data_IF_688455640273
#
_entry.id   IF_688455640273
#
_cell.length_a   1.000
_cell.length_b   1.000
_cell.length_c   1.000
_cell.angle_alpha   90.00
_cell.angle_beta   90.00
_cell.angle_gamma   90.00
#
_symmetry.space_group_name_H-M   'P 1'
#
loop_
_entity.id
_entity.type
_entity.pdbx_description
1 polymer ?
#
# COMPACT_ATOMS: atom_id res chain seq x y z
N UNK A 1 45.72 -14.53 -2.04
CA UNK A 1 44.67 -12.99 -1.35
C UNK A 1 43.81 -14.35 -0.65
N UNK A 2 44.08 -13.98 0.79
CA UNK A 2 43.11 -14.18 2.02
C UNK A 2 41.77 -13.44 1.52
N UNK A 3 40.94 -13.83 1.17
CA UNK A 3 39.68 -13.74 1.08
C UNK A 3 38.95 -13.87 2.91
N UNK A 4 38.37 -12.44 3.41
CA UNK A 4 38.27 -12.53 4.71
C UNK A 4 37.41 -13.45 4.49
N UNK A 5 36.64 -14.27 5.54
CA UNK A 5 35.95 -15.26 5.75
C UNK A 5 34.64 -14.10 6.03
N UNK A 6 33.67 -14.10 5.57
CA UNK A 6 32.45 -12.91 6.00
C UNK A 6 31.48 -13.82 6.97
N UNK A 7 30.95 -13.23 8.17
CA UNK A 7 30.56 -13.40 9.24
C UNK A 7 29.00 -13.93 8.90
N UNK A 8 28.59 -14.62 9.55
CA UNK A 8 26.92 -15.11 9.92
C UNK A 8 26.48 -13.84 9.61
N UNK A 9 26.46 -12.85 10.56
CA UNK A 9 26.24 -11.32 11.00
C UNK A 9 25.82 -10.71 9.35
N UNK A 10 26.56 -10.91 8.46
CA UNK A 10 26.68 -10.31 7.17
C UNK A 10 25.69 -11.14 6.24
N UNK A 11 25.38 -12.60 6.13
CA UNK A 11 24.74 -13.20 5.43
C UNK A 11 23.29 -13.13 5.66
N UNK A 12 22.78 -12.86 7.05
CA UNK A 12 21.74 -12.42 8.02
C UNK A 12 21.26 -11.04 7.47
N UNK A 13 21.99 -10.06 7.13
CA UNK A 13 21.83 -8.69 6.95
C UNK A 13 21.58 -8.90 5.79
N UNK A 14 21.99 -9.40 4.64
CA UNK A 14 21.20 -10.02 3.36
C UNK A 14 19.96 -10.55 3.33
N UNK A 15 19.86 -11.52 4.01
CA UNK A 15 18.71 -12.02 4.58
C UNK A 15 17.23 -11.09 4.95
N UNK A 16 17.58 -10.18 5.92
CA UNK A 16 16.58 -9.00 6.38
C UNK A 16 16.46 -8.01 5.11
N UNK A 17 17.51 -7.77 3.88
CA UNK A 17 16.77 -6.90 3.02
C UNK A 17 15.66 -7.60 1.95
N UNK A 18 15.76 -8.97 1.74
CA UNK A 18 15.06 -9.85 1.38
C UNK A 18 13.80 -9.85 2.30
N UNK A 19 13.63 -10.03 3.40
CA UNK A 19 12.93 -9.71 4.15
C UNK A 19 11.68 -8.40 4.07
N UNK A 20 12.73 -7.22 4.10
CA UNK A 20 12.33 -5.98 4.45
C UNK A 20 11.55 -5.67 2.45
N UNK A 21 11.76 -6.04 1.61
CA UNK A 21 10.91 -6.27 0.12
C UNK A 21 10.26 -6.99 0.31
N UNK A 22 10.15 -8.16 1.20
CA UNK A 22 8.42 -9.25 1.04
C UNK A 22 7.46 -7.91 2.20
N UNK A 23 7.97 -6.98 3.03
CA UNK A 23 7.47 -6.17 3.21
C UNK A 23 6.59 -5.41 2.50
N UNK A 24 7.31 -4.80 1.84
CA UNK A 24 6.90 -3.81 0.75
C UNK A 24 6.10 -4.59 -0.41
N UNK A 25 6.08 -5.76 -0.46
CA UNK A 25 5.19 -6.23 -1.25
C UNK A 25 4.04 -6.39 -0.87
N UNK A 26 3.69 -6.85 0.29
CA UNK A 26 2.17 -7.21 1.57
C UNK A 26 2.79 -8.27 2.03
N UNK A 27 3.65 -8.87 1.87
CA UNK A 27 4.49 -10.39 2.29
C UNK A 27 4.83 -10.65 3.41
N UNK A 28 4.38 -11.40 4.42
CA UNK A 28 5.26 -11.73 6.11
C UNK A 28 6.31 -11.93 5.46
N UNK A 29 7.44 -10.55 6.36
CA UNK A 29 8.24 -10.36 6.28
C UNK A 29 9.43 -11.07 6.34
N UNK A 30 9.41 -12.07 5.78
CA UNK A 30 11.02 -13.13 5.92
C UNK A 30 11.53 -13.71 4.48
N UNK A 31 13.18 -13.50 4.68
CA UNK A 31 13.82 -13.46 3.62
C UNK A 31 14.77 -14.58 3.94
N UNK A 32 15.71 -14.77 3.03
CA UNK A 32 16.74 -15.97 3.34
C UNK A 32 17.45 -16.24 2.45
N UNK A 33 18.68 -16.36 2.65
CA UNK A 33 20.12 -16.21 1.15
C UNK A 33 20.98 -17.78 1.00
N UNK A 34 21.46 -18.21 0.38
CA UNK A 34 21.96 -19.74 0.57
C UNK A 34 23.28 -19.21 -0.10
N UNK A 35 24.05 -20.02 0.90
CA UNK A 35 25.75 -19.58 0.44
C UNK A 35 26.33 -20.48 0.34
N UNK A 36 27.32 -20.66 -0.65
CA UNK A 36 28.01 -21.75 -1.01
C UNK A 36 29.61 -21.27 -0.75
N UNK A 37 30.79 -21.53 0.05
CA UNK A 37 32.10 -21.71 -0.05
C UNK A 37 32.16 -19.91 -0.03
N UNK A 38 31.82 -19.11 0.57
CA UNK A 38 31.27 -17.41 0.79
C UNK A 38 31.08 -17.10 -0.31
N UNK A 39 30.34 -17.41 -1.07
CA UNK A 39 29.62 -16.99 -1.91
C UNK A 39 28.10 -16.87 -1.92
N UNK A 40 27.43 -16.09 -2.58
CA UNK A 40 26.02 -16.16 -2.47
C UNK A 40 25.54 -17.10 -3.64
N UNK A 41 24.58 -17.74 -3.56
CA UNK A 41 24.05 -18.34 -4.80
C UNK A 41 22.87 -18.10 -4.82
N UNK A 42 21.79 -17.48 -4.02
CA UNK A 42 20.81 -17.48 -4.30
C UNK A 42 20.01 -16.75 -3.38
N UNK A 43 19.12 -15.75 -3.08
CA UNK A 43 17.97 -15.38 -2.81
C UNK A 43 16.63 -15.77 -2.58
N UNK A 44 15.68 -15.37 -1.42
CA UNK A 44 14.32 -16.03 -1.52
C UNK A 44 13.57 -15.37 -0.22
N UNK A 45 12.56 -14.83 -0.61
CA UNK A 45 11.45 -14.18 0.50
C UNK A 45 10.40 -14.45 0.20
N UNK A 46 9.29 -14.15 0.61
CA UNK A 46 7.74 -14.98 1.22
C UNK A 46 7.44 -14.18 -0.15
N UNK A 47 6.46 -15.32 -0.68
CA UNK A 47 5.79 -14.38 -2.18
C UNK A 47 4.78 -15.38 -2.10
N UNK A 48 3.85 -15.90 -1.00
CA UNK A 48 2.60 -17.14 -0.69
C UNK A 48 1.57 -15.95 -0.79
N UNK A 49 1.39 -14.90 -1.38
CA UNK A 49 0.12 -14.26 -0.82
C UNK A 49 0.04 -13.60 -2.72
N UNK A 50 1.45 -12.79 -3.09
CA UNK A 50 1.36 -12.19 -4.21
C UNK A 50 1.47 -14.01 -5.42
N UNK A 51 1.68 -14.66 -5.23
CA UNK A 51 1.96 -16.08 -6.02
C UNK A 51 0.69 -17.13 -5.80
N UNK A 52 -0.46 -16.35 -4.76
CA UNK A 52 -1.09 -17.60 -4.65
C UNK A 52 -0.50 -18.89 -4.37
N UNK A 53 0.73 -19.28 -3.82
CA UNK A 53 1.34 -20.29 -3.54
C UNK A 53 1.76 -20.60 -2.01
N UNK A 54 1.00 -21.82 -1.51
CA UNK A 54 0.95 -21.81 0.44
C UNK A 54 2.52 -22.43 0.64
N UNK A 55 3.28 -23.08 -0.77
CA UNK A 55 4.78 -23.32 -0.17
C UNK A 55 5.50 -21.99 -0.79
N UNK A 56 5.43 -20.95 -0.85
CA UNK A 56 5.92 -19.56 -1.82
C UNK A 56 6.27 -19.53 -0.15
N UNK A 57 7.33 -20.08 0.83
CA UNK A 57 8.04 -19.14 1.83
C UNK A 57 9.17 -19.11 1.34
N UNK A 58 10.70 -18.23 2.01
CA UNK A 58 11.79 -17.59 1.32
C UNK A 58 12.55 -18.63 1.62
N UNK A 59 12.56 -19.76 2.04
CA UNK A 59 13.52 -20.87 2.76
C UNK A 59 13.68 -21.64 1.61
N UNK A 60 12.39 -22.37 0.79
CA UNK A 60 11.52 -23.17 -0.28
C UNK A 60 12.07 -22.35 -1.46
N UNK A 61 11.73 -20.64 -1.97
CA UNK A 61 12.25 -20.24 -2.74
C UNK A 61 13.62 -20.31 -2.95
N UNK A 62 14.56 -19.52 -1.89
CA UNK A 62 15.97 -19.82 -1.70
C UNK A 62 16.78 -21.00 -2.26
N UNK A 63 16.20 -22.35 -1.29
CA UNK A 63 16.68 -23.58 -1.77
C UNK A 63 16.37 -24.17 -3.21
N UNK A 64 15.41 -23.63 -4.19
CA UNK A 64 14.83 -23.95 -5.45
C UNK A 64 15.74 -23.27 -6.58
N UNK A 65 15.78 -22.05 -6.02
CA UNK A 65 16.83 -21.11 -7.01
C UNK A 65 18.41 -21.44 -7.03
N UNK A 66 18.59 -21.57 -5.80
CA UNK A 66 20.35 -22.46 -5.47
C UNK A 66 20.33 -23.68 -5.94
N UNK A 67 19.19 -24.50 -6.15
CA UNK A 67 19.51 -25.56 -6.96
C UNK A 67 19.52 -25.74 -8.02
N UNK A 68 19.15 -25.13 -8.88
CA UNK A 68 19.15 -24.36 -10.14
C UNK A 68 20.65 -23.92 -10.79
N UNK A 69 21.19 -23.04 -9.97
CA UNK A 69 22.24 -22.08 -9.91
C UNK A 69 23.54 -23.63 -10.06
N UNK A 70 23.30 -24.29 -9.08
CA UNK A 70 24.19 -25.61 -8.56
C UNK A 70 23.57 -26.82 -9.74
N UNK A 71 22.50 -26.85 -10.57
CA UNK A 71 22.62 -28.00 -11.88
C UNK A 71 22.34 -29.12 -10.48
N UNK A 72 21.91 -29.18 -8.90
CA UNK A 72 22.10 -30.57 -8.14
C UNK A 72 20.78 -29.90 -7.24
N UNK A 73 19.58 -30.93 -6.61
CA UNK A 73 19.03 -30.47 -5.72
C UNK A 73 19.76 -30.98 -4.25
N UNK A 74 21.13 -31.60 -4.09
CA UNK A 74 21.65 -31.71 -2.53
C UNK A 74 22.18 -30.40 -2.60
N UNK A 75 22.44 -30.06 -1.43
CA UNK A 75 22.77 -28.55 -1.25
C UNK A 75 23.97 -29.31 0.05
N UNK A 76 24.48 -30.21 0.21
CA UNK A 76 25.65 -31.00 1.30
C UNK A 76 26.74 -29.61 1.96
N UNK A 77 27.01 -28.87 0.81
CA UNK A 77 28.47 -27.45 1.31
C UNK A 77 27.69 -26.50 1.50
N UNK A 78 26.07 -26.14 1.15
CA UNK A 78 25.60 -24.80 1.33
C UNK A 78 25.03 -24.65 2.92
N UNK A 79 25.20 -23.37 3.28
CA UNK A 79 24.78 -23.04 4.34
C UNK A 79 23.28 -21.98 4.00
N UNK A 80 22.00 -21.97 4.94
CA UNK A 80 21.28 -21.10 4.35
C UNK A 80 21.13 -20.26 5.59
N UNK A 81 20.80 -18.86 5.61
CA UNK A 81 20.34 -17.71 6.37
C UNK A 81 19.09 -17.86 6.31
N UNK A 82 18.36 -17.92 6.93
CA UNK A 82 16.65 -16.82 7.36
C UNK A 82 16.44 -16.35 8.31
N UNK A 83 15.84 -14.98 8.08
CA UNK A 83 15.18 -14.06 9.48
C UNK A 83 14.12 -14.83 10.09
N UNK A 84 13.83 -15.85 10.06
CA UNK A 84 12.63 -16.65 11.10
C UNK A 84 13.05 -17.70 11.28
N UNK A 85 12.71 -18.38 12.35
CA UNK A 85 12.70 -20.11 12.33
C UNK A 85 12.38 -20.94 11.53
N UNK A 86 12.64 -21.88 10.65
CA UNK A 86 11.68 -22.35 10.02
C UNK A 86 10.85 -23.31 10.17
N UNK A 87 9.31 -23.56 9.23
CA UNK A 87 8.68 -24.06 9.99
C UNK A 87 8.47 -25.68 9.10
N UNK A 88 7.81 -26.41 9.78
CA UNK A 88 7.85 -27.90 9.65
C UNK A 88 7.95 -28.26 7.91
N UNK A 89 7.24 -27.40 7.59
CA UNK A 89 7.37 -27.77 5.42
C UNK A 89 8.69 -27.44 5.11
N UNK A 90 9.60 -26.13 5.73
CA UNK A 90 10.81 -25.73 5.14
C UNK A 90 11.71 -26.62 5.87
N UNK A 91 11.63 -27.15 7.20
CA UNK A 91 12.63 -28.04 7.65
C UNK A 91 12.23 -29.21 6.68
N UNK A 92 11.72 -30.07 6.23
CA UNK A 92 11.49 -30.57 5.51
C UNK A 92 12.26 -30.84 4.25
N UNK A 93 11.99 -29.64 3.09
CA UNK A 93 12.53 -29.16 2.27
C UNK A 93 14.37 -28.73 2.59
N UNK A 94 14.44 -28.48 3.40
CA UNK A 94 15.86 -28.66 4.05
C UNK A 94 16.58 -30.16 3.65
N UNK A 95 16.01 -30.89 5.08
CA UNK A 95 16.40 -32.40 4.70
C UNK A 95 16.40 -32.88 3.39
N UNK A 96 15.44 -32.71 2.46
CA UNK A 96 15.34 -33.13 1.24
C UNK A 96 16.69 -32.81 0.61
N UNK A 97 16.79 -31.50 0.63
CA UNK A 97 18.26 -30.62 -0.11
C UNK A 97 19.02 -31.46 0.89
N UNK A 98 19.29 -31.86 1.77
CA UNK A 98 20.75 -32.43 2.92
C UNK A 98 21.63 -31.34 2.61
N UNK A 99 20.55 -30.22 3.03
CA UNK A 99 21.58 -28.72 3.73
C UNK A 99 22.66 -29.25 4.67
N UNK A 100 23.87 -28.50 4.25
CA UNK A 100 24.87 -28.77 5.30
C UNK A 100 24.50 -27.51 6.62
N UNK A 101 24.03 -27.05 6.43
CA UNK A 101 24.02 -25.84 8.01
C UNK A 101 22.99 -25.05 7.98
N UNK A 102 21.81 -24.83 8.89
CA UNK A 102 20.78 -23.66 8.94
C UNK A 102 21.66 -22.27 9.83
N UNK A 103 21.03 -20.92 9.51
CA UNK A 103 21.57 -20.16 10.43
C UNK A 103 20.41 -19.30 10.36
N UNK A 104 19.38 -18.90 11.52
CA UNK A 104 18.34 -18.48 11.23
C UNK A 104 18.19 -17.41 12.64
N UNK A 105 17.71 -16.46 12.55
CA UNK A 105 17.69 -14.96 13.33
C UNK A 105 16.51 -15.62 14.21
N UNK A 106 15.09 -14.71 14.22
CA UNK A 106 14.65 -14.74 15.19
C UNK A 106 13.55 -16.26 15.63
N UNK A 107 13.38 -16.77 16.47
CA UNK A 107 12.64 -17.97 17.01
C UNK A 107 11.24 -17.27 16.80
N UNK A 108 10.34 -18.05 15.96
CA UNK A 108 9.18 -18.90 16.23
C UNK A 108 8.07 -19.40 16.74
N UNK A 109 7.37 -19.16 17.79
CA UNK A 109 6.86 -19.44 18.99
C UNK A 109 5.73 -20.54 18.68
N UNK A 110 4.88 -20.07 17.46
CA UNK A 110 3.93 -20.76 17.24
C UNK A 110 3.56 -22.10 16.10
N UNK A 111 5.05 -21.97 14.98
CA UNK A 111 5.10 -22.88 13.67
C UNK A 111 6.66 -23.07 13.84
N UNK A 112 7.83 -23.01 14.58
CA UNK A 112 8.89 -22.86 14.36
C UNK A 112 9.51 -24.25 14.80
N UNK A 113 9.88 -24.65 13.67
CA UNK A 113 10.11 -26.35 13.38
C UNK A 113 11.59 -27.23 14.17
N UNK A 114 12.30 -26.20 14.58
CA UNK A 114 14.06 -26.34 14.88
C UNK A 114 14.30 -25.51 16.31
N UNK A 115 12.80 -25.80 17.48
CA UNK A 115 13.26 -26.04 18.68
C UNK A 115 12.27 -25.01 19.39
N UNK A 116 11.24 -24.25 18.80
CA UNK A 116 10.70 -23.69 19.31
C UNK A 116 9.07 -24.52 19.88
N UNK A 117 8.68 -24.86 18.45
CA UNK A 117 7.58 -25.46 18.90
C UNK A 117 7.47 -27.55 19.10
N UNK A 118 8.65 -27.84 17.71
CA UNK A 118 9.39 -29.33 17.55
C UNK A 118 10.19 -28.93 16.89
N UNK A 119 11.17 -30.56 17.28
CA UNK A 119 12.51 -30.04 16.76
C UNK A 119 12.54 -31.04 15.73
N UNK A 120 12.77 -30.81 13.90
CA UNK A 120 13.01 -31.95 12.78
C UNK A 120 14.24 -32.07 12.74
N UNK A 121 15.11 -31.45 13.03
CA UNK A 121 16.06 -31.43 12.54
C UNK A 121 17.42 -31.90 13.69
N UNK A 122 16.71 -32.21 14.61
CA UNK A 122 17.27 -33.06 15.75
C UNK A 122 17.06 -34.72 15.75
N UNK A 123 15.94 -34.94 14.88
CA UNK A 123 15.31 -36.50 14.80
C UNK A 123 16.59 -37.47 14.24
N UNK A 124 17.06 -38.03 14.98
CA UNK A 124 17.64 -39.19 14.71
C UNK A 124 17.65 -40.41 13.79
N UNK A 125 15.78 -40.58 13.53
CA UNK A 125 15.41 -41.49 12.82
C UNK A 125 16.00 -40.81 11.23
N UNK A 126 15.62 -39.47 11.10
CA UNK A 126 16.02 -39.08 9.87
C UNK A 126 17.54 -39.03 9.15
N UNK A 127 17.38 -39.01 7.41
CA UNK A 127 18.69 -39.73 7.08
C UNK A 127 19.59 -38.94 6.66
N UNK A 128 19.62 -37.85 7.04
CA UNK A 128 20.06 -36.41 6.99
C UNK A 128 20.27 -35.45 8.25
N UNK A 129 21.39 -34.99 9.02
CA UNK A 129 21.23 -33.95 9.98
C UNK A 129 21.95 -32.71 9.46
N UNK A 130 21.28 -31.33 9.51
CA UNK A 130 21.63 -30.45 9.11
C UNK A 130 22.48 -29.32 10.46
N UNK A 131 22.92 -29.43 10.72
CA UNK A 131 24.13 -28.42 11.62
C UNK A 131 23.01 -26.63 11.96
N UNK A 132 22.60 -26.73 13.13
CA UNK A 132 21.79 -25.47 12.91
C UNK A 132 22.87 -24.58 14.33
N UNK A 133 22.46 -22.94 13.80
CA UNK A 133 22.82 -22.10 14.88
C UNK A 133 21.78 -20.90 14.61
N UNK A 134 21.50 -20.49 15.68
CA UNK A 134 20.44 -19.53 16.03
C UNK A 134 20.58 -18.26 16.69
N UNK A 135 19.60 -17.47 16.61
CA UNK A 135 19.65 -16.11 17.05
C UNK A 135 20.76 -14.96 16.49
N UNK A 136 21.62 -15.19 15.17
CA UNK A 136 21.97 -14.35 14.50
C UNK A 136 21.17 -12.89 13.80
N UNK A 137 21.14 -11.94 14.60
CA UNK A 137 20.53 -10.82 14.29
C UNK A 137 19.30 -10.52 14.66
N UNK A 138 19.14 -11.62 15.82
CA UNK A 138 17.41 -11.67 16.41
C UNK A 138 16.59 -10.80 16.60
N UNK A 139 17.16 -9.44 17.32
CA UNK A 139 16.34 -8.70 17.81
C UNK A 139 15.78 -7.88 16.54
N UNK A 140 17.03 -7.81 15.42
CA UNK A 140 16.65 -7.04 14.02
C UNK A 140 15.33 -7.54 13.21
N UNK A 141 15.70 -9.11 13.01
CA UNK A 141 15.05 -10.17 12.67
C UNK A 141 13.27 -10.03 13.14
N UNK A 142 13.41 -9.82 14.43
CA UNK A 142 12.15 -9.81 14.97
C UNK A 142 11.02 -8.33 14.96
N UNK A 143 12.24 -7.34 15.32
CA UNK A 143 11.80 -6.08 14.72
C UNK A 143 10.88 -6.09 13.17
N UNK A 144 11.56 -6.53 12.73
CA UNK A 144 11.13 -6.47 10.89
C UNK A 144 9.39 -6.78 10.92
N UNK A 145 9.50 -8.26 11.72
CA UNK A 145 8.00 -9.09 11.92
C UNK A 145 7.22 -8.57 12.80
N UNK A 146 7.58 -8.00 13.49
CA UNK A 146 6.82 -6.84 14.86
C UNK A 146 6.23 -6.29 14.24
N UNK A 147 7.06 -4.82 13.36
CA UNK A 147 6.58 -3.90 12.57
C UNK A 147 5.64 -3.86 11.56
N UNK A 148 5.34 -5.52 10.70
CA UNK A 148 5.29 -5.83 10.06
C UNK A 148 3.44 -5.71 10.27
N UNK A 149 3.35 -6.79 11.57
CA UNK A 149 1.97 -6.79 11.91
C UNK A 149 1.45 -5.89 13.09
N UNK A 150 2.33 -4.89 13.34
CA UNK A 150 1.81 -3.54 14.43
C UNK A 150 1.18 -3.08 13.05
N UNK A 151 1.53 -2.98 12.05
CA UNK A 151 0.76 -2.05 10.80
C UNK A 151 -0.15 -2.09 10.58
N UNK A 152 -0.16 -4.08 10.27
CA UNK A 152 -1.43 -4.91 9.94
C UNK A 152 -2.59 -4.39 11.00
N UNK A 153 -2.38 -4.56 12.09
CA UNK A 153 -3.06 -4.59 13.06
C UNK A 153 -3.81 -2.86 13.23
N UNK A 154 -2.57 -1.86 13.19
CA UNK A 154 -3.38 -0.57 13.17
C UNK A 154 -4.01 -0.58 11.98
N UNK A 155 -3.99 -0.88 10.47
CA UNK A 155 -4.90 -1.14 9.22
C UNK A 155 -5.92 -1.17 9.64
N UNK A 156 -6.13 -2.96 10.07
CA UNK A 156 -7.25 -3.63 10.37
C UNK A 156 -8.17 -3.09 11.76
N UNK A 157 -7.71 -2.16 12.70
CA UNK A 157 -8.43 -1.31 13.34
C UNK A 157 -9.29 -0.33 12.41
N UNK A 158 -8.40 0.87 11.86
CA UNK A 158 -8.83 1.73 11.18
C UNK A 158 -10.08 1.14 9.76
N UNK A 159 -9.83 -0.15 9.89
CA UNK A 159 -10.93 -0.75 8.95
C UNK A 159 -12.00 -1.24 9.70
N UNK A 160 -11.79 -1.86 10.76
CA UNK A 160 -13.00 -1.86 11.47
C UNK A 160 -14.12 -0.73 11.73
N UNK A 161 -12.98 0.68 11.98
CA UNK A 161 -13.56 2.32 12.24
C UNK A 161 -14.82 2.40 10.73
N UNK A 162 -14.25 2.13 9.94
CA UNK A 162 -14.72 2.35 8.78
C UNK A 162 -15.12 0.80 7.17
N UNK A 163 -16.30 0.11 8.24
CA UNK A 163 -16.12 -0.99 7.18
C UNK A 163 -16.68 -0.71 6.06
N UNK A 164 -16.18 -1.35 4.85
CA UNK A 164 -16.35 -1.48 3.61
C UNK A 164 -17.71 -1.85 3.19
N UNK A 165 -18.79 -1.29 2.98
CA UNK A 165 -20.02 -1.71 2.13
C UNK A 165 -19.86 -3.28 0.82
N UNK A 166 -20.73 -4.05 0.93
CA UNK A 166 -20.94 -4.54 0.02
C UNK A 166 -20.84 -4.39 -1.70
N UNK A 167 -21.59 -3.24 -1.83
CA UNK A 167 -21.69 -2.82 -2.81
C UNK A 167 -20.32 -1.46 -3.82
N UNK A 168 -19.44 -1.54 -2.58
CA UNK A 168 -18.43 -0.54 -3.07
C UNK A 168 -16.77 -1.54 -3.03
N UNK A 169 -15.90 -0.79 -3.93
CA UNK A 169 -14.37 -1.17 -3.80
C UNK A 169 -13.53 0.30 -2.62
N UNK A 170 -12.93 -0.55 -2.54
CA UNK A 170 -11.78 0.53 -1.46
C UNK A 170 -10.19 -0.36 -2.16
N UNK A 171 -9.67 0.71 -2.64
CA UNK A 171 -8.28 0.67 -3.15
C UNK A 171 -7.02 0.46 -2.25
N UNK A 172 -6.44 -0.45 -2.29
CA UNK A 172 -5.66 -0.88 -1.51
C UNK A 172 -4.18 -0.06 -1.23
N UNK A 173 -3.98 0.34 -0.27
CA UNK A 173 -3.03 1.24 0.80
C UNK A 173 -1.60 1.25 -0.42
N UNK A 174 -1.13 -0.35 -0.42
CA UNK A 174 -0.01 -0.36 -1.37
C UNK A 174 -0.25 0.01 -2.63
N UNK A 175 -1.36 0.58 -3.19
CA UNK A 175 -1.49 1.31 -4.82
C UNK A 175 -0.88 2.78 -4.68
N UNK A 176 -0.74 3.25 -3.46
CA UNK A 176 -0.51 4.61 -3.55
C UNK A 176 1.04 4.55 -3.10
N UNK A 177 1.75 3.80 -2.93
CA UNK A 177 3.28 3.89 -2.22
C UNK A 177 4.21 4.33 -3.29
N UNK A 178 3.79 4.00 -4.83
CA UNK A 178 4.53 4.39 -5.63
C UNK A 178 4.23 5.98 -6.47
N UNK A 179 3.43 6.69 -5.26
CA UNK A 179 2.65 8.33 -5.37
C UNK A 179 3.69 8.75 -4.81
N UNK A 180 4.43 9.88 -5.60
CA UNK A 180 5.31 10.65 -5.46
C UNK A 180 5.10 11.76 -4.61
N UNK A 181 5.75 12.02 -3.10
CA UNK A 181 5.78 13.24 -2.49
C UNK A 181 4.29 13.55 -1.94
N UNK A 182 3.14 12.51 -1.53
CA UNK A 182 1.86 12.59 -1.19
C UNK A 182 2.16 12.54 0.35
N UNK A 183 2.50 13.04 1.13
CA UNK A 183 3.02 13.14 2.72
C UNK A 183 2.04 13.44 3.60
N UNK A 184 1.04 14.34 2.80
CA UNK A 184 -0.20 14.92 3.79
C UNK A 184 -0.74 13.93 4.61
N UNK A 185 -1.40 14.62 5.79
CA UNK A 185 -2.08 13.85 6.65
C UNK A 185 -3.41 13.02 6.13
N UNK A 186 -3.65 12.37 5.78
CA UNK A 186 -5.00 11.68 5.38
C UNK A 186 -6.06 11.33 6.58
N UNK A 187 -6.92 12.35 6.34
CA UNK A 187 -8.24 12.58 6.87
C UNK A 187 -9.65 11.45 6.41
N UNK A 188 -10.46 10.97 7.44
CA UNK A 188 -11.52 10.24 6.64
C UNK A 188 -12.46 10.42 7.72
N UNK A 189 -14.32 10.21 6.49
CA UNK A 189 -15.06 10.16 7.21
C UNK A 189 -16.36 9.18 6.75
N UNK A 190 -17.31 9.09 7.45
CA UNK A 190 -18.23 8.01 7.04
C UNK A 190 -19.36 8.01 6.99
N UNK A 191 -19.75 9.38 8.74
CA UNK A 191 -21.03 9.40 9.29
C UNK A 191 -21.87 10.90 8.57
N UNK A 192 -21.52 11.16 7.26
CA UNK A 192 -22.16 11.60 7.19
C UNK A 192 -23.42 10.92 6.35
N UNK A 193 -24.96 11.78 6.91
CA UNK A 193 -25.97 10.84 6.08
C UNK A 193 -25.87 10.88 4.66
N UNK A 194 -25.25 11.43 3.75
CA UNK A 194 -25.03 11.36 2.32
C UNK A 194 -24.61 9.96 1.62
N UNK A 195 -23.31 9.74 2.82
CA UNK A 195 -22.09 8.59 2.10
C UNK A 195 -23.08 7.49 3.00
N UNK A 196 -24.28 7.18 3.48
CA UNK A 196 -24.24 5.63 3.86
C UNK A 196 -23.80 5.06 3.80
N UNK A 197 -22.61 5.23 4.90
CA UNK A 197 -21.48 4.12 5.45
C UNK A 197 -20.25 4.17 4.51
N UNK A 198 -19.91 4.67 3.42
CA UNK A 198 -19.35 4.55 2.52
C UNK A 198 -18.11 6.13 3.20
N UNK A 199 -16.87 5.28 3.20
CA UNK A 199 -16.02 6.22 3.59
C UNK A 199 -15.39 7.52 2.64
N UNK A 200 -15.04 8.31 3.06
CA UNK A 200 -14.54 9.51 1.91
C UNK A 200 -13.26 9.74 2.81
N UNK A 201 -12.53 10.09 2.01
CA UNK A 201 -10.99 10.54 1.97
C UNK A 201 -11.01 12.12 1.45
N UNK A 202 -10.14 12.90 2.77
CA UNK A 202 -9.93 14.28 2.55
C UNK A 202 -8.46 14.87 3.39
N UNK A 203 -7.85 15.91 2.66
CA UNK A 203 -6.85 16.44 3.33
C UNK A 203 -7.17 17.92 3.87
N UNK A 204 -6.87 18.14 5.26
CA UNK A 204 -7.20 19.39 6.01
C UNK A 204 -5.91 19.94 6.17
N UNK A 205 -5.32 20.74 5.89
CA UNK A 205 -4.29 21.69 6.62
C UNK A 205 -4.51 23.23 6.47
N UNK A 206 -3.69 23.72 7.77
CA UNK A 206 -3.91 24.74 8.27
C UNK A 206 -4.67 24.43 9.58
N UNK A 207 -5.29 25.85 9.91
CA UNK A 207 -5.70 26.31 11.58
C UNK A 207 -7.30 25.61 11.39
N UNK A 208 -7.83 24.80 12.12
CA UNK A 208 -9.09 24.37 11.99
C UNK A 208 -10.34 25.09 12.50
N UNK A 209 -9.50 25.77 13.56
CA UNK A 209 -10.78 27.14 13.79
C UNK A 209 -11.71 28.38 12.28
N UNK A 210 -10.06 27.92 11.55
CA UNK A 210 -10.33 28.87 10.52
C UNK A 210 -12.02 28.38 9.68
N UNK A 211 -12.90 29.25 9.71
CA UNK A 211 -14.12 29.10 9.23
C UNK A 211 -13.88 29.24 7.43
N UNK A 212 -12.66 30.15 6.92
CA UNK A 212 -12.71 30.19 5.59
C UNK A 212 -11.75 29.30 4.88
N UNK A 213 -12.13 28.56 3.81
CA UNK A 213 -11.11 27.76 3.40
C UNK A 213 -11.24 27.88 2.09
N UNK A 214 -10.06 27.07 1.18
CA UNK A 214 -9.89 27.00 -0.01
C UNK A 214 -9.79 25.16 -0.32
N UNK A 215 -11.08 25.04 -0.88
CA UNK A 215 -11.80 24.06 -1.29
C UNK A 215 -11.60 23.42 -2.58
N UNK A 216 -10.69 22.55 -2.69
CA UNK A 216 -9.94 21.89 -3.47
C UNK A 216 -10.45 20.46 -4.12
N UNK A 217 -11.66 20.37 -5.74
CA UNK A 217 -12.39 19.97 -6.20
C UNK A 217 -11.28 19.14 -7.75
N UNK A 218 -11.27 18.20 -7.89
CA UNK A 218 -10.38 17.62 -8.79
C UNK A 218 -11.73 17.26 -9.89
N UNK A 219 -11.31 16.47 -10.83
CA UNK A 219 -11.54 16.40 -12.31
C UNK A 219 -12.24 14.64 -12.17
N UNK A 220 -12.44 13.66 -13.37
CA UNK A 220 -13.40 12.92 -13.28
C UNK A 220 -12.35 11.80 -13.37
N UNK A 221 -11.36 12.26 -13.86
CA UNK A 221 -10.17 11.59 -14.29
C UNK A 221 -9.02 11.45 -13.16
N UNK A 222 -8.50 12.03 -12.35
CA UNK A 222 -8.08 12.56 -11.56
C UNK A 222 -8.23 12.02 -9.83
N UNK A 223 -7.20 12.83 -8.77
CA UNK A 223 -8.04 13.13 -7.36
C UNK A 223 -7.47 14.35 -6.54
N UNK A 224 -7.14 14.08 -4.74
CA UNK A 224 -7.02 15.19 -4.55
C UNK A 224 -5.05 15.44 -4.92
N UNK A 225 -4.72 14.55 -5.37
CA UNK A 225 -3.25 14.17 -5.64
C UNK A 225 -3.18 15.69 -6.39
N UNK A 226 -3.15 15.77 -7.48
CA UNK A 226 -3.37 16.72 -8.87
C UNK A 226 -3.21 18.31 -7.78
N UNK A 227 -3.73 18.48 -6.95
CA UNK A 227 -4.14 19.90 -6.12
C UNK A 227 -2.50 19.59 -5.30
N UNK A 228 -1.64 19.10 -5.07
CA UNK A 228 -0.52 19.12 -4.32
C UNK A 228 0.42 20.02 -4.27
N UNK A 229 0.56 20.73 -5.12
CA UNK A 229 1.93 21.82 -5.38
C UNK A 229 0.88 23.05 -5.10
N UNK A 230 -0.49 23.43 -4.88
CA UNK A 230 -0.94 24.15 -4.82
C UNK A 230 -0.95 24.63 -3.14
N UNK A 231 -1.39 23.19 -2.87
CA UNK A 231 -1.22 23.25 -1.21
C UNK A 231 0.00 23.57 -0.44
N UNK A 232 1.05 23.17 -1.38
CA UNK A 232 2.62 23.10 -0.54
C UNK A 232 2.99 24.76 -1.00
N UNK A 233 2.06 24.94 -2.09
CA UNK A 233 2.34 26.92 -1.99
C UNK A 233 1.62 27.83 -1.29
N UNK A 234 0.71 27.34 -0.31
CA UNK A 234 0.02 28.22 0.17
C UNK A 234 0.76 28.33 1.59
N UNK A 235 -0.02 29.49 2.55
CA UNK A 235 0.64 29.87 3.98
C UNK A 235 0.11 28.51 4.70
N UNK A 236 1.07 28.44 6.13
CA UNK A 236 0.35 27.92 6.63
C UNK A 236 -0.83 28.37 7.74
N UNK A 237 -1.10 29.56 7.31
CA UNK A 237 -2.67 30.32 8.34
C UNK A 237 -3.60 30.17 7.39
N UNK A 238 -3.30 29.47 6.14
CA UNK A 238 -4.49 29.71 5.23
C UNK A 238 -4.97 27.84 5.68
N UNK A 239 -6.85 27.75 5.28
CA UNK A 239 -6.62 26.49 5.79
C UNK A 239 -7.06 26.02 4.58
N UNK A 240 -6.56 24.85 3.97
CA UNK A 240 -6.77 24.22 2.43
C UNK A 240 -7.74 23.00 2.90
N UNK A 241 -8.31 22.66 1.75
CA UNK A 241 -8.93 20.94 1.89
C UNK A 241 -9.07 20.71 0.85
N UNK A 242 -8.38 19.69 0.52
CA UNK A 242 -8.00 18.69 -0.49
C UNK A 242 -9.61 17.58 -0.43
N UNK A 243 -9.93 16.93 -1.69
CA UNK A 243 -11.20 16.25 -1.01
C UNK A 243 -11.07 14.95 -2.40
N UNK A 244 -11.46 13.34 -2.09
CA UNK A 244 -11.56 12.59 -2.94
C UNK A 244 -12.76 12.35 -2.98
N UNK A 245 -13.93 12.98 -4.06
CA UNK A 245 -15.05 12.47 -4.31
C UNK A 245 -15.11 11.06 -4.13
N UNK A 246 -16.47 10.64 -3.54
CA UNK A 246 -17.00 8.85 -3.67
C UNK A 246 -16.24 8.49 -5.42
N UNK A 247 -15.81 7.60 -5.21
CA UNK A 247 -15.78 6.75 -6.32
C UNK A 247 -14.00 7.41 -7.20
N UNK A 248 -13.45 8.04 -6.52
CA UNK A 248 -11.93 8.61 -6.82
C UNK A 248 -11.20 8.41 -5.77
N UNK A 249 -9.73 8.38 -5.85
CA UNK A 249 -8.32 9.11 -5.29
C UNK A 249 -8.56 7.18 -3.98
N UNK A 250 -8.29 8.15 -2.90
CA UNK A 250 -8.59 6.98 -1.57
C UNK A 250 -10.05 6.82 -0.78
N UNK A 251 -10.87 7.29 -0.70
CA UNK A 251 -12.46 7.42 -1.08
C UNK A 251 -12.77 5.93 -1.47
N UNK A 252 -13.86 5.38 -0.94
CA UNK A 252 -14.70 4.21 -1.67
C UNK A 252 -15.24 4.58 -2.66
N UNK A 253 -15.18 3.65 -3.46
CA UNK A 253 -15.83 3.58 -4.76
C UNK A 253 -16.91 1.90 -5.41
N UNK A 254 -18.58 2.99 -4.83
CA UNK A 254 -19.51 2.22 -5.03
C UNK A 254 -19.22 1.47 -6.77
N UNK A 255 -19.52 0.13 -6.64
CA UNK A 255 -19.61 -0.79 -8.16
C UNK A 255 -20.35 -0.27 -9.19
N UNK A 256 -21.35 0.67 -8.92
CA UNK A 256 -22.94 1.15 -10.06
C UNK A 256 -22.53 2.23 -10.31
N UNK A 257 -22.90 2.52 -11.57
CA UNK A 257 -22.44 4.11 -12.15
C UNK A 257 -24.04 4.52 -11.80
N UNK A 258 -24.70 4.05 -11.83
CA UNK A 258 -25.93 4.67 -11.33
C UNK A 258 -25.59 5.47 -9.81
N UNK A 259 -24.88 4.89 -9.07
CA UNK A 259 -24.69 5.95 -7.96
C UNK A 259 -24.14 7.47 -8.26
N UNK A 260 -23.31 7.34 -9.22
CA UNK A 260 -22.72 8.17 -9.48
C UNK A 260 -23.33 9.62 -10.45
N UNK A 261 -24.55 9.78 -9.84
CA UNK A 261 -25.30 11.25 -10.25
C UNK A 261 -24.83 12.58 -9.74
N UNK A 262 -24.65 13.76 -10.38
CA UNK A 262 -24.29 14.89 -9.77
C UNK A 262 -24.97 14.81 -8.93
N UNK A 263 -26.46 14.94 -8.50
CA UNK A 263 -27.23 15.08 -7.01
C UNK A 263 -27.12 14.23 -6.26
N UNK A 264 -26.13 13.26 -6.37
CA UNK A 264 -25.72 12.96 -4.94
C UNK A 264 -24.32 13.20 -4.72
N UNK A 265 -23.54 13.47 -5.83
CA UNK A 265 -22.27 14.56 -5.25
C UNK A 265 -22.45 15.42 -4.55
N UNK A 266 -24.00 16.57 -5.09
CA UNK A 266 -24.08 18.19 -3.72
C UNK A 266 -24.12 17.58 -3.32
N UNK A 267 -25.33 16.78 -2.66
CA UNK A 267 -25.60 16.28 -1.58
C UNK A 267 -24.43 15.67 -0.26
N UNK A 268 -23.38 15.00 -0.77
CA UNK A 268 -21.90 14.85 -0.05
C UNK A 268 -21.22 16.13 0.28
N UNK A 269 -20.92 16.60 -1.03
CA UNK A 269 -20.24 17.72 -0.76
C UNK A 269 -20.63 19.07 -0.05
N UNK A 270 -22.37 18.93 0.39
CA UNK A 270 -22.81 19.91 1.34
C UNK A 270 -22.45 19.34 2.47
N UNK A 271 -23.29 18.21 2.50
CA UNK A 271 -23.14 17.85 4.30
C UNK A 271 -21.57 17.68 4.64
N UNK A 272 -20.64 17.47 3.81
CA UNK A 272 -19.31 17.78 4.14
C UNK A 272 -18.89 19.20 4.47
N UNK A 273 -18.85 20.18 3.73
CA UNK A 273 -19.16 21.66 4.18
C UNK A 273 -19.98 21.89 5.56
N UNK A 274 -20.60 21.41 5.69
CA UNK A 274 -21.76 21.61 6.95
C UNK A 274 -20.75 21.14 7.94
N UNK A 275 -20.33 19.80 7.84
CA UNK A 275 -19.34 18.97 8.79
C UNK A 275 -18.31 20.11 9.32
N UNK A 276 -17.36 20.28 8.66
CA UNK A 276 -16.42 21.03 8.70
C UNK A 276 -16.74 22.38 9.56
N UNK A 277 -17.82 23.31 9.25
CA UNK A 277 -18.52 24.19 9.80
C UNK A 277 -18.11 25.32 8.91
N UNK A 278 -17.59 25.74 8.05
CA UNK A 278 -16.77 26.09 6.44
C UNK A 278 -18.04 27.14 6.21
N UNK A 279 -17.65 28.71 6.76
CA UNK A 279 -18.65 29.68 6.47
C UNK A 279 -18.24 30.94 5.28
N UNK A 280 -16.90 30.30 4.45
CA UNK A 280 -16.31 31.39 3.63
C UNK A 280 -15.68 30.39 2.37
N UNK A 281 -15.69 30.39 1.00
CA UNK A 281 -15.25 29.07 0.66
C UNK A 281 -14.19 29.83 -0.44
N UNK A 282 -13.11 29.63 -0.54
CA UNK A 282 -12.46 29.97 -2.16
C UNK A 282 -12.59 28.74 -3.22
N UNK A 283 -13.10 28.17 -4.21
CA UNK A 283 -13.42 27.03 -4.42
C UNK A 283 -12.08 26.85 -5.40
N UNK A 284 -11.58 25.68 -5.46
CA UNK A 284 -10.46 25.87 -6.74
C UNK A 284 -10.98 24.39 -7.41
N UNK A 285 -10.72 24.20 -8.68
CA UNK A 285 -11.13 23.59 -9.40
C UNK A 285 -9.57 23.12 -10.70
N UNK A 286 -10.14 21.57 -10.72
CA UNK A 286 -9.07 21.19 -12.09
C UNK A 286 -9.77 21.65 -13.76
N UNK A 287 -9.19 22.47 -13.59
CA UNK A 287 -8.94 22.75 -15.50
C UNK A 287 -9.86 22.32 -16.77
N UNK A 288 -9.74 21.75 -17.68
CA UNK A 288 -11.22 21.66 -18.33
C UNK A 288 -12.75 20.73 -17.88
N UNK A 289 -12.44 20.26 -16.57
CA UNK A 289 -13.87 19.88 -16.39
C UNK A 289 -15.07 21.25 -15.22
N UNK A 290 -14.11 22.60 -15.30
CA UNK A 290 -15.03 23.26 -13.86
C UNK A 290 -16.27 23.81 -14.37
N UNK A 291 -16.58 23.57 -15.38
CA UNK A 291 -18.16 23.75 -15.44
C UNK A 291 -19.00 22.63 -15.09
N UNK A 292 -18.24 21.21 -15.40
CA UNK A 292 -18.96 20.14 -14.38
C UNK A 292 -18.89 20.01 -13.11
N UNK A 293 -18.03 20.56 -12.57
CA UNK A 293 -17.35 21.11 -11.14
C UNK A 293 -18.12 21.89 -10.61
N UNK A 294 -18.03 23.51 -11.22
CA UNK A 294 -18.88 24.29 -10.73
C UNK A 294 -20.14 24.15 -10.92
N UNK A 295 -20.98 23.14 -11.31
CA UNK A 295 -22.28 22.62 -11.11
C UNK A 295 -22.38 21.93 -10.07
N UNK A 296 -21.44 21.17 -9.63
CA UNK A 296 -21.64 20.26 -8.22
C UNK A 296 -21.65 21.77 -6.81
N UNK A 297 -20.95 22.44 -7.21
CA UNK A 297 -21.31 23.58 -5.83
C UNK A 297 -22.66 24.00 -5.83
N UNK A 298 -23.38 24.10 -6.58
CA UNK A 298 -24.81 24.79 -6.12
C UNK A 298 -25.38 24.31 -5.12
N UNK A 299 -25.21 23.14 -4.32
CA UNK A 299 -25.19 23.35 -2.92
C UNK A 299 -24.63 23.65 -1.80
N UNK A 300 -23.30 24.51 -2.40
CA UNK A 300 -22.67 25.65 -1.32
C UNK A 300 -23.26 26.36 -1.39
N UNK A 301 -23.12 27.19 -2.81
CA UNK A 301 -23.41 28.45 -3.61
C UNK A 301 -23.46 29.64 -2.64
N UNK A 302 -24.11 29.77 -1.39
CA UNK A 302 -23.91 31.06 -0.92
C UNK A 302 -22.76 31.24 0.25
N UNK A 303 -21.97 30.21 0.35
CA UNK A 303 -20.72 30.27 1.02
C UNK A 303 -20.22 30.59 -0.27
N UNK A 304 -19.75 30.28 -1.44
CA UNK A 304 -18.48 30.43 -2.53
C UNK A 304 -18.54 31.92 -2.62
N UNK A 305 -17.06 32.42 -2.26
CA UNK A 305 -16.27 33.61 -2.51
C UNK A 305 -15.96 34.08 -4.17
N UNK A 306 -15.19 32.76 -4.17
CA UNK A 306 -14.05 32.85 -5.27
C UNK A 306 -14.49 31.65 -6.03
N UNK A 307 -13.94 31.74 -7.38
CA UNK A 307 -13.10 30.10 -7.83
C UNK A 307 -12.44 30.51 -8.82
N UNK A 308 -10.99 29.61 -8.42
CA UNK A 308 -10.29 29.21 -9.27
C UNK A 308 -9.65 28.03 -9.92
N UNK A 309 -9.83 28.71 -11.60
CA UNK A 309 -9.42 27.37 -11.96
C UNK A 309 -8.06 27.13 -12.38
N UNK A 310 -7.34 26.03 -11.81
CA UNK A 310 -5.69 25.22 -12.11
C UNK A 310 -5.94 24.86 -13.16
N UNK A 311 -4.84 24.99 -14.39
CA UNK A 311 -4.24 24.49 -15.42
C UNK A 311 -3.88 23.19 -14.73
N UNK A 312 -4.64 22.07 -16.03
CA UNK A 312 -3.42 20.72 -15.67
C UNK A 312 -2.18 20.70 -15.95
N UNK A 313 -1.65 19.95 -15.01
CA UNK A 313 0.32 20.19 -14.85
C UNK A 313 0.25 19.17 -14.26
N UNK A 314 1.89 18.58 -14.89
CA UNK A 314 2.34 17.48 -13.97
C UNK A 314 3.16 17.78 -12.50
N UNK A 315 3.44 19.50 -12.40
CA UNK A 315 4.27 20.13 -11.99
C UNK A 315 6.08 19.94 -12.23
N UNK A 316 6.59 19.27 -11.35
CA UNK A 316 7.84 19.00 -11.90
C UNK A 316 7.89 17.34 -12.13
N UNK A 317 6.84 16.19 -12.17
CA UNK A 317 6.91 14.79 -12.67
C UNK A 317 7.00 14.98 -13.74
N UNK A 318 7.99 13.36 -14.19
CA UNK A 318 7.85 12.81 -15.40
C UNK A 318 6.19 12.70 -15.71
N UNK A 319 6.03 12.13 -16.89
CA UNK A 319 5.36 11.54 -17.50
C UNK A 319 4.97 10.35 -16.88
N UNK A 320 5.51 9.73 -16.68
CA UNK A 320 5.75 8.43 -16.30
C UNK A 320 5.17 8.48 -14.30
N UNK A 321 5.63 9.37 -13.98
CA UNK A 321 5.21 9.19 -12.59
C UNK A 321 4.16 9.87 -12.47
N UNK A 322 3.64 10.95 -13.23
CA UNK A 322 2.13 11.32 -12.92
C UNK A 322 1.11 10.41 -13.41
N UNK A 323 0.78 9.83 -14.68
CA UNK A 323 0.33 8.82 -15.23
C UNK A 323 0.52 8.15 -14.00
N UNK A 324 1.66 6.89 -13.55
CA UNK A 324 1.11 6.37 -12.32
C UNK A 324 0.66 7.01 -11.02
N UNK A 325 1.19 8.01 -10.62
CA UNK A 325 -0.03 8.74 -9.77
C UNK A 325 -1.30 9.06 -9.97
N UNK A 326 -1.84 9.16 -10.96
CA UNK A 326 -3.41 9.52 -11.21
C UNK A 326 -4.00 8.51 -11.35
N UNK A 327 -3.14 7.18 -11.65
CA UNK A 327 -3.55 5.62 -12.09
C UNK A 327 -4.00 4.66 -10.75
N UNK A 328 -2.78 5.05 -9.59
CA UNK A 328 -3.01 4.41 -8.52
C UNK A 328 -4.49 3.98 -7.69
N UNK A 329 -5.81 5.04 -7.83
CA UNK A 329 -6.61 4.84 -7.58
C UNK A 329 -7.68 3.57 -8.12
N UNK A 330 -7.18 3.21 -9.37
CA UNK A 330 -8.30 2.21 -10.38
C UNK A 330 -7.10 0.99 -10.61
N UNK A 331 -6.87 0.46 -9.65
CA UNK A 331 -6.08 -1.02 -9.79
C UNK A 331 -6.48 -1.65 -11.64
N UNK A 332 -8.04 -1.65 -11.00
CA UNK A 332 -8.10 -2.25 -12.64
C UNK A 332 -9.71 -1.87 -13.37
N UNK A 333 -10.94 -2.27 -14.26
CA UNK A 333 -11.42 -1.43 -14.44
C UNK A 333 -12.54 -1.65 -13.57
N UNK A 334 -12.85 -2.71 -12.31
CA UNK A 334 -13.87 -2.31 -11.50
C UNK A 334 -14.09 -1.07 -11.00
N UNK A 335 -12.60 -0.25 -10.22
CA UNK A 335 -12.83 0.64 -9.55
C UNK A 335 -12.60 2.15 -10.64
N UNK A 336 -13.73 2.01 -11.18
CA UNK A 336 -13.79 3.02 -12.45
C UNK A 336 -15.07 3.20 -12.64
N UNK A 337 -16.17 3.26 -11.93
CA UNK A 337 -17.71 3.01 -12.45
C UNK A 337 -17.88 4.60 -12.47
N UNK A 338 -17.17 5.19 -10.85
CA UNK A 338 -16.97 6.48 -10.80
C UNK A 338 -16.57 7.78 -11.91
N UNK A 339 -15.59 7.28 -12.77
CA UNK A 339 -14.59 7.94 -14.02
C UNK A 339 -15.54 7.48 -15.28
N UNK A 340 -16.00 6.32 -15.35
CA UNK A 340 -16.94 6.25 -16.51
C UNK A 340 -18.48 7.20 -16.95
N UNK A 341 -19.13 7.34 -15.29
CA UNK A 341 -20.05 8.13 -15.14
C UNK A 341 -19.95 9.70 -15.29
N UNK A 342 -18.95 10.00 -14.87
CA UNK A 342 -18.75 11.36 -14.74
C UNK A 342 -18.27 11.70 -15.95
N UNK A 343 -17.33 10.92 -16.78
CA UNK A 343 -17.04 11.35 -18.29
C UNK A 343 -17.99 11.09 -19.25
N UNK A 344 -19.53 10.62 -18.90
CA UNK A 344 -20.83 10.81 -19.58
C UNK A 344 -21.39 11.78 -19.18
N UNK A 345 -21.42 12.49 -17.70
CA UNK A 345 -21.98 13.41 -17.60
C UNK A 345 -21.92 14.54 -18.31
N UNK A 346 -20.00 14.39 -18.41
CA UNK A 346 -19.08 15.40 -19.15
C UNK A 346 -19.47 16.46 -20.01
N UNK A 347 -19.73 15.13 -21.01
CA UNK A 347 -20.59 14.75 -22.52
C UNK A 347 -21.42 15.33 -22.73
N UNK A 348 -22.40 15.04 -21.64
CA UNK A 348 -23.89 15.76 -22.03
C UNK A 348 -24.15 17.20 -21.52
N UNK A 349 -22.82 17.66 -20.59
CA UNK A 349 -22.84 19.16 -20.14
C UNK A 349 -22.34 19.91 -21.25
N UNK A 350 -21.43 19.24 -22.00
CA UNK A 350 -20.82 19.95 -23.08
C UNK A 350 -21.88 20.02 -24.28
N UNK A 351 -22.78 19.06 -24.73
CA UNK A 351 -23.63 19.05 -25.59
C UNK A 351 -25.02 20.55 -25.06
N UNK A 352 -25.43 20.47 -23.86
CA UNK A 352 -26.42 21.30 -23.14
C UNK A 352 -25.75 22.81 -23.53
N UNK A 353 -24.52 23.18 -24.35
CA UNK A 353 -24.02 24.34 -24.08
C UNK A 353 -23.47 24.68 -25.33
N UNK A 354 -23.55 23.49 -26.41
CA UNK A 354 -23.82 24.26 -27.77
C UNK A 354 -25.37 24.96 -28.04
N UNK A 355 -24.85 26.01 -28.30
CA UNK A 355 -25.90 26.90 -29.01
C UNK A 355 -26.97 26.39 -30.11
#
# INVERSE_FOLDING_TARGET
MDGQRLTDEHWMKLALAEAKAAAELGEVPVGAVLVKDNLLLSTGRNTTVGCCDPAGHAEINALRAGALVLGNYRLTECTLYVTLEPCAMCCGAILNARLGRLVFGAAEPKTGAVGSVVNLLESRQLNHHTTVSSGVLARECAAVLGDFFLNRRFQSKKNKKFPLRDDALRTPEHAFVAVPDFSHQSSYISDLPSLDGLRMHYVDSGPEENKSAWLCLHGPSSWSFVFQNFLNSMPESERVVLIDMIGFGKSDKPKREKFHQLQQHRLILRDFVDRLGLKSINVVLEGWHSGLLMSLCEGISPLICSFLVLPEGRGRLSVEEFDGAIGAPFPDKGYKAGVREFSRLLLEFKKKKKP
#
